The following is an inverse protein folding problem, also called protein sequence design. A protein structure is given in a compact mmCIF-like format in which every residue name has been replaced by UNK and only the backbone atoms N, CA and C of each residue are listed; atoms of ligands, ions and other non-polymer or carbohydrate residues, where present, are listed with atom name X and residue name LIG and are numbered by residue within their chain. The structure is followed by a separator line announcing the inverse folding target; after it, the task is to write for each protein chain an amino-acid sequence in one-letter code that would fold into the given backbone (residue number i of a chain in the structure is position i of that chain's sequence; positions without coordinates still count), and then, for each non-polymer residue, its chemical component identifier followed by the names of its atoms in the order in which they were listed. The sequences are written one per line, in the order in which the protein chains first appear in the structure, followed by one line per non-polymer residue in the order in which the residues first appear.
data_IF_330110641830
#
_entry.id   IF_330110641830
#
_cell.length_a   1.000
_cell.length_b   1.000
_cell.length_c   1.000
_cell.angle_alpha   90.00
_cell.angle_beta   90.00
_cell.angle_gamma   90.00
#
_symmetry.space_group_name_H-M   'P 1'
#
loop_
_entity.id
_entity.type
_entity.pdbx_description
1 polymer ?
#
# COMPACT_ATOMS: atom_id res chain seq x y z
N UNK A 1 69.17 0.34 27.94
CA UNK A 1 68.89 0.89 26.41
C UNK A 1 68.29 0.28 25.25
N UNK A 2 67.00 -0.23 25.34
CA UNK A 2 66.31 -0.82 24.41
C UNK A 2 64.77 -0.91 24.62
N UNK A 3 63.93 0.06 24.51
CA UNK A 3 62.47 0.70 25.04
C UNK A 3 61.78 1.49 23.86
N UNK A 4 62.95 2.00 23.22
CA UNK A 4 62.36 3.34 22.29
C UNK A 4 61.79 3.18 21.21
N UNK A 5 62.10 2.37 20.27
CA UNK A 5 62.42 1.80 18.56
C UNK A 5 61.14 1.39 18.56
N UNK A 6 59.85 0.89 19.57
CA UNK A 6 59.14 -0.45 19.19
C UNK A 6 57.64 0.49 18.93
N UNK A 7 57.44 1.66 19.18
CA UNK A 7 57.03 2.88 18.87
C UNK A 7 56.22 3.39 17.92
N UNK A 8 57.25 2.86 16.71
CA UNK A 8 56.96 3.61 15.19
C UNK A 8 55.83 2.78 14.24
N UNK A 9 55.89 1.59 14.54
CA UNK A 9 54.91 0.76 13.85
C UNK A 9 53.59 0.72 14.15
N UNK A 10 53.03 1.16 15.12
CA UNK A 10 51.72 0.91 15.45
C UNK A 10 50.99 2.23 14.58
N UNK A 11 51.36 3.22 14.65
CA UNK A 11 50.42 4.74 14.13
C UNK A 11 49.92 3.75 12.95
N UNK A 12 50.63 3.41 11.70
CA UNK A 12 49.95 3.31 10.16
C UNK A 12 48.79 2.58 10.17
N UNK A 13 48.87 1.20 11.31
CA UNK A 13 47.55 0.28 11.58
C UNK A 13 46.76 1.11 11.92
N UNK A 14 46.74 1.75 13.03
CA UNK A 14 45.79 2.57 13.50
C UNK A 14 45.14 3.08 12.70
N UNK A 15 45.33 4.21 12.23
CA UNK A 15 45.36 5.52 11.18
C UNK A 15 44.37 4.19 10.05
N UNK A 16 44.93 3.13 9.51
CA UNK A 16 43.76 2.46 8.53
C UNK A 16 42.58 1.68 9.09
N UNK A 17 43.15 1.30 10.35
CA UNK A 17 41.46 0.95 10.85
C UNK A 17 40.18 1.67 10.91
N UNK A 18 41.37 3.53 11.64
CA UNK A 18 40.03 4.31 11.46
C UNK A 18 39.39 4.87 10.70
N UNK A 19 40.20 4.70 9.35
CA UNK A 19 39.60 5.42 8.01
C UNK A 19 38.65 3.93 7.44
N UNK A 20 38.88 2.81 7.48
CA UNK A 20 38.02 1.79 7.22
C UNK A 20 36.68 1.17 8.38
N UNK A 21 36.49 1.89 9.54
CA UNK A 21 35.56 1.90 10.66
C UNK A 21 34.76 3.11 9.82
N UNK A 22 35.44 3.93 9.51
CA UNK A 22 34.49 5.40 8.64
C UNK A 22 34.02 4.49 7.65
N UNK A 23 34.50 4.03 6.44
CA UNK A 23 34.15 3.75 5.27
C UNK A 23 32.98 2.51 5.88
N UNK A 24 32.88 1.61 6.98
CA UNK A 24 32.28 0.96 7.09
C UNK A 24 30.48 1.36 7.67
N UNK A 25 30.84 2.58 8.44
CA UNK A 25 30.40 3.14 9.05
C UNK A 25 29.20 4.48 7.87
N UNK A 26 30.01 4.82 7.06
CA UNK A 26 29.38 5.31 5.97
C UNK A 26 28.52 4.52 5.12
N UNK A 27 29.19 2.89 5.07
CA UNK A 27 28.49 2.31 4.14
C UNK A 27 27.30 1.65 4.58
N UNK A 28 27.05 1.32 5.83
CA UNK A 28 26.29 1.30 6.54
C UNK A 28 25.38 2.15 6.64
N UNK A 29 25.30 3.55 6.75
CA UNK A 29 24.43 4.11 6.73
C UNK A 29 24.24 4.54 5.16
N UNK A 30 24.84 4.25 4.30
CA UNK A 30 24.33 4.54 2.88
C UNK A 30 23.24 3.73 2.25
N UNK A 31 23.62 1.92 2.89
CA UNK A 31 22.61 1.05 3.03
C UNK A 31 21.31 1.21 4.03
N UNK A 32 21.47 1.86 4.97
CA UNK A 32 20.48 1.70 5.68
C UNK A 32 19.78 3.58 6.24
N UNK A 33 20.10 3.92 5.59
CA UNK A 33 19.66 5.19 4.98
C UNK A 33 18.41 5.10 3.99
N UNK A 34 18.64 4.36 2.82
CA UNK A 34 17.18 4.06 1.72
C UNK A 34 16.46 3.57 2.80
N UNK A 35 16.12 3.29 3.79
CA UNK A 35 14.67 2.81 4.24
C UNK A 35 13.87 3.85 5.58
N UNK A 36 14.52 4.83 5.03
CA UNK A 36 13.61 5.91 5.66
C UNK A 36 13.00 7.30 4.46
N UNK A 37 11.72 7.31 4.21
CA UNK A 37 10.57 8.46 3.99
C UNK A 37 10.18 8.19 3.08
N UNK A 38 9.36 7.12 3.50
CA UNK A 38 7.46 7.32 3.33
C UNK A 38 7.21 8.33 4.13
N UNK A 39 7.09 9.29 4.21
CA UNK A 39 6.33 10.44 5.31
C UNK A 39 5.82 9.88 6.12
N UNK A 40 5.92 9.30 7.60
CA UNK A 40 5.58 9.01 8.63
C UNK A 40 4.45 10.07 8.38
N UNK A 41 3.43 10.36 8.13
CA UNK A 41 1.76 10.71 8.73
C UNK A 41 1.49 10.03 10.11
N UNK A 42 1.78 10.30 11.13
CA UNK A 42 1.41 9.70 12.48
C UNK A 42 0.17 9.51 12.38
N UNK A 43 -0.65 8.61 11.82
CA UNK A 43 -1.83 7.80 11.38
C UNK A 43 -2.24 7.95 13.03
N UNK A 44 -3.59 7.89 13.25
CA UNK A 44 -4.22 8.15 14.97
C UNK A 44 -4.03 6.12 15.28
N UNK A 45 -3.50 6.65 17.00
CA UNK A 45 -2.64 5.31 17.02
C UNK A 45 -3.89 3.82 16.98
N UNK A 46 -5.20 3.99 16.49
CA UNK A 46 -5.82 3.13 16.48
C UNK A 46 -5.59 2.13 15.32
N UNK A 47 -5.52 0.99 15.89
CA UNK A 47 -5.12 -0.27 15.22
C UNK A 47 -6.52 -0.29 14.14
N UNK A 48 -6.43 -0.50 13.53
CA UNK A 48 -7.82 -1.17 12.43
C UNK A 48 -7.63 -2.55 12.38
N UNK A 49 -8.58 -3.04 12.35
CA UNK A 49 -9.31 -4.49 12.57
C UNK A 49 -9.01 -5.12 11.08
N UNK A 50 -10.09 -4.02 9.95
CA UNK A 50 -10.57 -4.76 8.77
C UNK A 50 -10.08 -3.43 8.07
N UNK A 51 -8.73 -3.31 6.67
CA UNK A 51 -9.04 -2.33 5.59
C UNK A 51 -9.42 -2.56 4.79
N UNK A 52 -10.08 -1.99 4.10
CA UNK A 52 -10.72 -2.15 2.55
C UNK A 52 -9.61 -1.65 1.35
N UNK A 53 -9.49 -2.00 0.35
CA UNK A 53 -8.80 -1.30 -0.83
C UNK A 53 -9.95 -1.78 -1.91
N UNK A 54 -10.51 -1.01 -2.56
CA UNK A 54 -11.22 -1.01 -3.55
C UNK A 54 -10.33 -1.07 -4.95
N UNK A 55 -10.66 -1.77 -5.71
CA UNK A 55 -9.98 -1.33 -6.98
C UNK A 55 -11.17 -1.75 -8.23
N UNK A 56 -11.28 -1.34 -9.27
CA UNK A 56 -12.11 -0.99 -10.42
C UNK A 56 -10.76 -1.27 -11.75
N UNK A 57 -11.63 -1.34 -12.86
CA UNK A 57 -10.81 -1.50 -14.38
C UNK A 57 -9.76 -0.56 -14.28
N UNK A 58 -10.06 1.23 -14.30
CA UNK A 58 -9.39 1.93 -14.25
C UNK A 58 -8.68 2.63 -12.85
N UNK A 59 -8.69 1.82 -11.53
CA UNK A 59 -8.11 1.79 -10.41
C UNK A 59 -7.80 0.81 -10.15
N UNK A 60 -6.50 0.80 -10.45
CA UNK A 60 -5.54 -0.59 -10.10
C UNK A 60 -4.89 -0.29 -8.55
N UNK A 61 -4.78 -1.58 -7.74
CA UNK A 61 -4.02 -1.90 -6.74
C UNK A 61 -2.53 -1.36 -6.83
N UNK A 62 -1.91 -0.17 -6.22
CA UNK A 62 -0.89 0.47 -6.41
C UNK A 62 -0.03 -0.11 -5.20
N UNK A 63 1.49 -0.30 -5.51
CA UNK A 63 2.72 -0.87 -4.50
C UNK A 63 2.77 0.25 -2.82
N UNK A 64 2.13 1.05 -3.09
CA UNK A 64 1.91 2.38 -2.73
C UNK A 64 0.47 2.44 -1.54
N UNK A 65 -0.70 2.04 -2.49
CA UNK A 65 -2.06 1.53 -1.81
C UNK A 65 -1.95 0.72 -0.50
N UNK A 66 -1.01 -0.53 -1.13
CA UNK A 66 -0.72 -2.01 -0.31
C UNK A 66 -0.13 -1.46 1.03
N UNK A 67 1.12 -1.05 0.80
CA UNK A 67 2.11 -0.58 1.58
C UNK A 67 1.62 0.24 3.09
N UNK A 68 0.25 0.92 2.62
CA UNK A 68 -0.22 1.71 3.68
C UNK A 68 -1.08 1.04 4.08
N UNK A 69 -1.85 0.23 3.30
CA UNK A 69 -2.73 -0.28 3.85
C UNK A 69 -2.50 -1.42 4.90
N UNK A 70 -1.10 -2.04 4.97
CA UNK A 70 -0.64 -2.83 5.41
C UNK A 70 -0.22 -2.22 6.76
N UNK A 71 0.24 -0.98 6.82
CA UNK A 71 0.97 -0.04 7.79
C UNK A 71 0.10 0.02 8.79
N UNK A 72 -1.34 0.51 8.23
CA UNK A 72 -2.53 0.64 9.11
C UNK A 72 -3.34 -0.15 9.51
N UNK A 73 -3.25 -1.41 8.84
CA UNK A 73 -3.84 -2.86 9.37
C UNK A 73 -2.83 -3.28 10.69
N UNK A 74 -3.30 -3.43 11.77
CA UNK A 74 -2.52 -3.97 13.35
C UNK A 74 -1.79 -3.59 14.13
N UNK A 75 -2.35 -2.74 14.80
CA UNK A 75 -1.43 -2.65 15.99
C UNK A 75 -1.35 -3.64 16.70
N UNK A 76 -0.54 -4.74 16.71
CA UNK A 76 -0.13 -6.09 17.82
C UNK A 76 -0.61 -7.15 16.93
N UNK A 77 -1.42 -7.72 15.79
CA UNK A 77 -1.78 -8.73 15.06
C UNK A 77 -2.01 -8.75 14.07
N UNK A 78 -1.87 -9.63 13.19
CA UNK A 78 -2.43 -9.70 11.29
C UNK A 78 -3.36 -9.17 10.83
N UNK A 79 -3.52 -7.86 10.89
CA UNK A 79 -4.87 -6.70 10.37
C UNK A 79 -5.03 -7.58 9.14
N UNK A 80 -6.76 -7.79 8.99
CA UNK A 80 -6.96 -8.50 7.38
C UNK A 80 -7.13 -7.25 6.58
N UNK A 81 -6.42 -7.33 5.24
CA UNK A 81 -6.44 -6.22 4.33
C UNK A 81 -7.79 -6.82 3.27
N UNK A 82 -8.27 -6.22 3.17
CA UNK A 82 -9.56 -6.66 2.16
C UNK A 82 -9.41 -6.14 0.84
N UNK A 83 -9.14 -7.15 -0.16
CA UNK A 83 -8.96 -6.27 -1.29
C UNK A 83 -10.25 -6.84 -2.46
N UNK A 84 -10.84 -5.95 -2.46
CA UNK A 84 -11.99 -5.55 -3.99
C UNK A 84 -11.80 -5.20 -5.01
N UNK A 85 -12.71 -6.35 -5.93
CA UNK A 85 -12.15 -5.45 -7.08
C UNK A 85 -13.30 -5.81 -7.53
N UNK A 86 -14.13 -4.42 -8.15
CA UNK A 86 -15.32 -4.08 -8.74
C UNK A 86 -15.49 -4.46 -10.12
N UNK A 87 -16.24 -5.62 -10.86
CA UNK A 87 -16.11 -5.48 -12.08
C UNK A 87 -17.81 -4.71 -12.51
N UNK A 88 -17.61 -3.88 -13.36
CA UNK A 88 -18.32 -3.05 -13.66
C UNK A 88 -19.16 -3.41 -15.11
N UNK A 89 -20.59 -4.19 -14.35
CA UNK A 89 -21.25 -4.54 -15.19
C UNK A 89 -22.24 -3.63 -16.62
N UNK A 90 -22.35 -3.92 -17.94
CA UNK A 90 -22.71 -2.87 -18.89
C UNK A 90 -24.29 -3.16 -18.79
N UNK A 91 -24.81 -2.18 -18.92
CA UNK A 91 -26.73 -1.99 -19.10
C UNK A 91 -27.27 -2.59 -20.33
N UNK A 92 -26.33 -3.04 -21.09
CA UNK A 92 -26.97 -3.85 -21.73
C UNK A 92 -26.61 -5.40 -21.83
N UNK A 93 -25.89 -5.90 -20.70
CA UNK A 93 -25.99 -7.14 -20.02
C UNK A 93 -27.22 -7.72 -19.25
N UNK A 94 -27.55 -8.74 -18.61
CA UNK A 94 -27.94 -9.05 -17.35
C UNK A 94 -27.40 -8.67 -16.16
N UNK A 95 -27.22 -8.35 -15.11
CA UNK A 95 -26.74 -8.28 -13.89
C UNK A 95 -25.79 -8.91 -13.66
N UNK A 96 -26.26 -10.59 -14.14
CA UNK A 96 -25.77 -12.09 -13.78
C UNK A 96 -24.71 -12.41 -14.86
N UNK A 97 -24.65 -11.65 -15.82
CA UNK A 97 -24.32 -12.02 -16.81
C UNK A 97 -22.74 -12.67 -16.57
N UNK A 98 -22.18 -13.67 -17.43
CA UNK A 98 -20.95 -14.39 -17.46
C UNK A 98 -20.33 -13.26 -17.99
N UNK A 99 -18.70 -12.92 -17.24
CA UNK A 99 -17.67 -11.80 -17.81
C UNK A 99 -16.75 -12.47 -17.73
N UNK A 100 -16.04 -13.43 -18.40
CA UNK A 100 -14.81 -14.55 -18.09
C UNK A 100 -13.99 -14.13 -18.23
N UNK A 101 -13.32 -12.58 -18.66
CA UNK A 101 -11.82 -11.78 -19.56
C UNK A 101 -11.87 -11.20 -18.58
N UNK A 102 -12.97 -10.41 -17.82
CA UNK A 102 -13.23 -9.20 -16.74
C UNK A 102 -12.97 -9.82 -15.12
N UNK A 103 -13.58 -11.27 -15.37
CA UNK A 103 -13.27 -12.19 -14.01
C UNK A 103 -11.80 -12.73 -14.32
N UNK A 104 -11.22 -13.27 -15.16
CA UNK A 104 -9.97 -13.60 -15.38
C UNK A 104 -8.51 -12.15 -14.98
N UNK A 105 -9.09 -10.73 -15.38
CA UNK A 105 -8.16 -9.94 -15.00
C UNK A 105 -8.06 -9.47 -13.27
N UNK A 106 -9.41 -9.77 -12.98
CA UNK A 106 -10.24 -9.36 -11.47
C UNK A 106 -9.30 -10.27 -10.76
N UNK A 107 -9.30 -11.32 -11.02
CA UNK A 107 -8.61 -12.65 -10.31
C UNK A 107 -6.92 -12.25 -10.31
N UNK A 108 -6.60 -12.17 -11.59
CA UNK A 108 -5.11 -11.67 -11.68
C UNK A 108 -4.51 -10.63 -11.12
N UNK A 109 -5.13 -9.37 -10.84
CA UNK A 109 -4.86 -8.06 -10.46
C UNK A 109 -4.59 -8.25 -8.60
N UNK A 110 -6.00 -9.22 -8.18
CA UNK A 110 -6.45 -9.88 -6.70
C UNK A 110 -5.21 -10.54 -6.29
N UNK A 111 -4.37 -11.31 -6.97
CA UNK A 111 -3.68 -12.45 -6.56
C UNK A 111 -2.21 -11.40 -6.52
N UNK A 112 -1.98 -11.01 -7.49
CA UNK A 112 -0.74 -10.25 -7.09
C UNK A 112 -0.84 -9.00 -6.40
N UNK A 113 -2.26 -8.32 -5.88
CA UNK A 113 -2.18 -7.29 -4.62
C UNK A 113 -1.71 -8.32 -3.44
N UNK A 114 -2.73 -9.72 -3.47
CA UNK A 114 -2.78 -10.59 -1.95
C UNK A 114 -0.80 -10.78 -1.27
N UNK A 115 -0.34 -10.71 -3.28
CA UNK A 115 0.82 -11.56 -2.37
C UNK A 115 1.67 -10.16 -2.27
N UNK A 116 1.07 -9.24 -2.43
CA UNK A 116 2.22 -7.80 -1.61
C UNK A 116 1.69 -7.94 -0.25
N UNK A 117 0.37 -8.13 -0.03
CA UNK A 117 -0.29 -8.24 1.21
C UNK A 117 0.79 -9.06 2.28
N UNK A 118 0.99 -9.96 1.64
CA UNK A 118 1.51 -11.63 2.45
C UNK A 118 3.12 -10.67 2.79
N UNK A 119 3.73 -10.68 1.73
CA UNK A 119 4.81 -9.44 1.86
C UNK A 119 5.01 -8.84 3.12
N UNK A 120 4.01 -7.58 3.37
CA UNK A 120 4.26 -6.97 4.02
C UNK A 120 3.62 -7.34 5.85
N UNK A 121 3.15 -8.51 5.72
CA UNK A 121 2.82 -9.29 6.89
C UNK A 121 1.20 -9.57 7.25
N UNK A 122 0.35 -8.68 6.57
CA UNK A 122 -0.86 -8.65 6.60
C UNK A 122 -1.78 -9.95 5.94
N UNK A 123 -2.87 -10.31 6.48
CA UNK A 123 -3.57 -11.00 6.18
C UNK A 123 -4.43 -10.55 4.46
N UNK A 124 -4.58 -11.30 3.53
CA UNK A 124 -5.48 -10.50 2.51
C UNK A 124 -6.71 -11.45 2.29
N UNK A 125 -7.70 -10.80 2.10
CA UNK A 125 -8.78 -11.36 1.65
C UNK A 125 -9.42 -10.69 0.40
N UNK A 126 -9.20 -11.69 -0.51
CA UNK A 126 -9.64 -11.37 -2.14
C UNK A 126 -11.17 -11.01 -2.34
N UNK A 127 -12.04 -10.30 -2.61
CA UNK A 127 -13.38 -10.10 -3.39
C UNK A 127 -13.67 -9.97 -4.45
N UNK A 128 -14.28 -10.72 -5.76
CA UNK A 128 -14.54 -10.15 -6.65
C UNK A 128 -15.88 -9.91 -6.81
N UNK A 129 -16.59 -8.47 -6.73
CA UNK A 129 -17.91 -7.98 -6.67
C UNK A 129 -18.33 -7.36 -7.95
N UNK A 130 -19.66 -7.91 -8.77
CA UNK A 130 -19.94 -7.36 -10.03
C UNK A 130 -21.35 -6.02 -9.87
N UNK A 131 -20.79 -4.89 -10.59
CA UNK A 131 -22.18 -4.17 -10.17
C UNK A 131 -22.07 -2.92 -11.44
N UNK A 132 -23.24 -2.22 -11.32
CA UNK A 132 -23.39 -1.21 -12.10
C UNK A 132 -22.94 0.19 -12.12
N UNK A 133 -22.77 0.02 -10.38
CA UNK A 133 -22.21 1.15 -9.61
C UNK A 133 -20.92 0.84 -8.55
N UNK A 134 -19.87 1.21 -8.84
CA UNK A 134 -18.62 1.01 -8.22
C UNK A 134 -19.09 1.70 -6.56
N UNK A 135 -19.25 2.96 -6.68
CA UNK A 135 -19.31 3.44 -5.70
C UNK A 135 -20.50 2.45 -4.57
N UNK A 136 -21.13 2.37 -4.81
CA UNK A 136 -22.34 1.60 -4.16
C UNK A 136 -22.06 0.54 -3.67
N UNK A 137 -21.60 -0.45 -4.45
CA UNK A 137 -20.80 -1.66 -4.36
C UNK A 137 -20.08 -1.56 -3.48
N UNK A 138 -18.63 -0.49 -3.47
CA UNK A 138 -17.87 -0.34 -2.64
C UNK A 138 -18.41 -0.12 -1.13
N UNK A 139 -19.35 0.79 -1.31
CA UNK A 139 -20.39 1.45 0.11
C UNK A 139 -20.89 -0.22 0.81
N UNK A 140 -21.49 -0.88 0.13
CA UNK A 140 -21.84 -2.51 0.08
C UNK A 140 -20.74 -3.18 1.14
N UNK A 141 -19.62 -3.35 0.27
CA UNK A 141 -18.66 -4.19 0.81
C UNK A 141 -17.95 -3.53 2.17
N UNK A 142 -17.92 -2.58 2.26
CA UNK A 142 -17.85 -1.48 3.44
C UNK A 142 -18.31 -2.21 4.61
N UNK A 143 -20.16 -2.25 4.37
CA UNK A 143 -21.17 -2.60 5.54
C UNK A 143 -20.85 -4.33 5.85
N UNK A 144 -21.02 -4.82 4.61
CA UNK A 144 -21.22 -6.66 4.79
C UNK A 144 -19.88 -7.20 5.20
N UNK A 145 -18.62 -6.50 5.17
CA UNK A 145 -17.39 -6.75 5.56
C UNK A 145 -17.18 -6.12 7.37
N UNK A 146 -18.10 -5.61 7.76
CA UNK A 146 -17.61 -4.35 8.93
C UNK A 146 -16.58 -3.93 8.41
N UNK A 147 -15.98 -2.66 7.58
CA UNK A 147 -14.70 -2.67 7.45
C UNK A 147 -15.18 -1.49 8.28
N UNK A 148 -13.49 -0.80 9.00
CA UNK A 148 -13.13 -0.43 9.68
C UNK A 148 -12.42 1.40 9.34
N UNK A 149 -11.78 0.70 8.16
CA UNK A 149 -10.78 1.88 7.37
C UNK A 149 -11.41 1.23 5.80
N UNK A 150 -11.35 2.55 5.22
CA UNK A 150 -10.53 2.45 3.79
C UNK A 150 -9.85 3.46 3.44
N UNK A 151 -9.41 2.16 2.33
CA UNK A 151 -7.56 3.24 1.94
C UNK A 151 -7.95 3.46 0.65
N UNK A 152 -8.13 5.06 0.06
CA UNK A 152 -8.24 5.16 -1.53
C UNK A 152 -6.84 6.35 -1.97
N UNK A 153 -7.12 5.47 -3.02
CA UNK A 153 -5.95 6.67 -3.39
C UNK A 153 -6.43 7.19 -4.49
N UNK A 154 -5.78 8.67 -4.37
CA UNK A 154 -6.26 9.79 -5.45
C UNK A 154 -4.92 10.24 -6.18
N UNK A 155 -5.65 10.62 -7.62
CA UNK A 155 -4.47 11.01 -8.29
C UNK A 155 -4.15 11.91 -8.04
N UNK A 156 -2.63 11.84 -8.82
CA UNK A 156 -1.47 13.27 -8.53
C UNK A 156 -2.35 14.36 -8.95
N UNK A 157 -2.67 14.83 -9.49
CA UNK A 157 -3.57 15.58 -10.31
C UNK A 157 -4.86 15.24 -10.76
N UNK A 158 -5.94 15.78 -10.08
CA UNK A 158 -7.68 15.51 -10.43
C UNK A 158 -7.72 16.56 -11.29
N UNK A 159 -7.10 17.34 -12.18
CA UNK A 159 -7.68 18.12 -12.79
C UNK A 159 -6.90 17.75 -14.26
N UNK A 160 -5.81 16.86 -14.24
CA UNK A 160 -4.86 16.95 -15.25
C UNK A 160 -6.55 15.89 -16.49
N UNK A 161 -6.26 15.85 -17.47
CA UNK A 161 -7.13 15.34 -18.96
C UNK A 161 -7.02 13.99 -18.48
N UNK A 162 -5.68 13.56 -18.92
CA UNK A 162 -5.18 12.51 -18.87
C UNK A 162 -5.44 11.57 -17.67
N UNK A 163 -5.98 11.74 -16.81
CA UNK A 163 -6.79 11.47 -14.94
C UNK A 163 -8.10 10.76 -15.78
N UNK A 164 -8.35 9.34 -15.40
CA UNK A 164 -9.41 8.85 -15.61
C UNK A 164 -10.53 9.41 -14.69
N UNK A 165 -12.17 10.37 -15.01
CA UNK A 165 -12.90 10.98 -14.63
C UNK A 165 -13.19 10.27 -13.79
N UNK A 166 -13.79 8.57 -14.08
CA UNK A 166 -14.33 7.68 -12.77
C UNK A 166 -13.73 7.27 -11.59
N UNK A 167 -12.57 7.53 -11.70
CA UNK A 167 -11.37 7.72 -10.35
C UNK A 167 -11.59 8.61 -9.74
N UNK A 168 -11.97 10.04 -10.23
CA UNK A 168 -11.94 11.45 -9.36
C UNK A 168 -13.47 11.16 -8.74
N UNK A 169 -14.40 10.77 -9.61
CA UNK A 169 -15.50 10.46 -8.90
C UNK A 169 -15.62 9.44 -7.78
N UNK A 170 -14.98 8.54 -7.95
CA UNK A 170 -15.21 7.11 -7.07
C UNK A 170 -14.52 7.26 -5.90
N UNK A 171 -13.57 8.25 -5.88
CA UNK A 171 -12.77 8.79 -4.62
C UNK A 171 -13.25 9.45 -4.11
N UNK A 172 -13.98 10.67 -4.52
CA UNK A 172 -14.89 12.14 -3.78
C UNK A 172 -16.13 11.30 -3.27
N UNK A 173 -17.01 10.56 -3.77
CA UNK A 173 -18.02 9.92 -3.27
C UNK A 173 -18.02 8.91 -2.19
N UNK A 174 -17.05 8.22 -2.53
CA UNK A 174 -16.78 7.50 -1.41
C UNK A 174 -16.23 7.75 0.00
N UNK A 175 -14.88 9.40 -0.01
CA UNK A 175 -14.84 9.86 1.11
C UNK A 175 -16.11 10.71 1.82
N UNK A 176 -16.90 11.17 0.93
CA UNK A 176 -18.22 11.93 1.52
C UNK A 176 -19.03 11.02 1.97
N UNK A 177 -19.90 9.89 1.89
CA UNK A 177 -20.51 8.69 1.91
C UNK A 177 -19.71 7.39 2.84
N UNK A 178 -18.66 6.87 2.83
CA UNK A 178 -18.31 5.80 3.75
C UNK A 178 -18.32 6.20 5.01
N UNK A 179 -19.12 4.94 5.66
CA UNK A 179 -19.72 4.84 6.85
C UNK A 179 -18.39 4.61 8.32
N UNK A 180 -17.44 4.20 7.58
CA UNK A 180 -15.91 3.95 8.17
C UNK A 180 -14.98 4.98 7.98
N UNK A 181 -14.00 5.22 8.72
CA UNK A 181 -13.10 5.65 8.57
C UNK A 181 -12.48 5.65 7.10
N UNK A 182 -11.83 6.80 6.33
CA UNK A 182 -11.43 7.02 5.46
C UNK A 182 -10.07 7.75 5.09
N UNK A 183 -8.67 6.93 4.53
CA UNK A 183 -7.47 7.83 3.98
C UNK A 183 -7.17 7.48 2.82
N UNK A 184 -7.27 9.04 2.49
CA UNK A 184 -6.89 9.41 1.11
C UNK A 184 -5.37 9.68 1.01
N UNK A 185 -4.53 8.67 0.20
CA UNK A 185 -3.52 8.73 -0.12
C UNK A 185 -3.10 9.33 -1.52
N UNK A 186 -2.02 9.99 -2.11
CA UNK A 186 -1.84 10.50 -3.29
C UNK A 186 -1.39 9.23 -4.45
N UNK A 187 -1.06 8.30 -4.96
CA UNK A 187 -0.97 7.75 -6.00
C UNK A 187 0.51 8.76 -6.32
N UNK A 188 1.62 8.27 -6.16
CA UNK A 188 2.63 8.25 -6.65
C UNK A 188 2.94 8.18 -8.09
#
# INVERSE_FOLDING_TARGET
MNQIVQQGEAIPFVIVGIVFLIGIVWLLRVTLYGARSLGQVALPPKPYKRVLLPAAAEMKYTPAAVSLACSLAGGGQPGSVLLTYIIEVPRSLAPDAPMPEEEAEASRVLMRAAEAVKRCGGRPIMQVRKSRQAVEETLRAIRDEKADLLVLMVPPDPQDPNTPQPFVTLTSELARRAPCEVVLARAA
#
